data_IF_825600201491
#
_entry.id   IF_825600201491
#
_cell.length_a   1.000
_cell.length_b   1.000
_cell.length_c   1.000
_cell.angle_alpha   90.00
_cell.angle_beta   90.00
_cell.angle_gamma   90.00
#
_symmetry.space_group_name_H-M   'P 1'
#
loop_
_entity.id
_entity.type
_entity.pdbx_description
1 polymer ?
#
# COMPACT_ATOMS: atom_id res chain seq x y z
N UNK A 1 -0.20 7.96 15.48
CA UNK A 1 -1.21 7.59 16.51
C UNK A 1 -1.74 6.51 16.23
N UNK A 2 -2.08 5.55 17.34
CA UNK A 2 -2.30 4.81 17.30
C UNK A 2 -4.02 4.39 16.22
N UNK A 3 -3.93 3.12 15.48
CA UNK A 3 -4.90 2.99 14.66
C UNK A 3 -4.92 1.18 14.72
N UNK A 4 -6.23 1.12 14.84
CA UNK A 4 -7.18 -0.54 14.45
C UNK A 4 -7.28 -0.21 12.56
N UNK A 5 -6.05 -1.53 12.51
CA UNK A 5 -6.12 -1.53 10.51
C UNK A 5 -6.76 -3.17 10.39
N UNK A 6 -6.80 -3.54 9.28
CA UNK A 6 -6.65 -4.60 8.99
C UNK A 6 -5.43 -5.30 8.32
N UNK A 7 -5.07 -6.28 8.89
CA UNK A 7 -4.22 -7.38 8.34
C UNK A 7 -3.93 -8.18 7.51
N UNK A 8 -3.86 -8.85 6.62
CA UNK A 8 -3.93 -9.77 5.65
C UNK A 8 -3.03 -10.56 5.81
N UNK A 9 -3.52 -12.15 6.72
CA UNK A 9 -2.86 -13.30 6.66
C UNK A 9 -3.30 -14.31 5.99
N UNK A 10 -4.22 -14.20 4.96
CA UNK A 10 -4.53 -15.54 4.09
C UNK A 10 -3.97 -15.81 3.25
N UNK A 11 -4.45 -16.88 2.68
CA UNK A 11 -3.69 -17.70 1.08
C UNK A 11 -3.95 -16.88 -0.50
N UNK A 12 -3.42 -16.72 -0.76
CA UNK A 12 -4.14 -16.47 -2.73
C UNK A 12 -5.52 -16.86 -2.46
N UNK A 13 -6.13 -16.05 -3.21
CA UNK A 13 -7.79 -16.21 -3.42
C UNK A 13 -8.56 -16.43 -1.98
N UNK A 14 -8.04 -16.85 -0.76
CA UNK A 14 -8.91 -17.24 0.58
C UNK A 14 -7.70 -15.80 1.13
N UNK A 15 -8.54 -14.90 1.28
CA UNK A 15 -8.28 -13.97 2.53
C UNK A 15 -8.69 -13.73 3.76
N UNK A 16 -7.89 -14.08 4.72
CA UNK A 16 -8.40 -14.12 6.11
C UNK A 16 -7.05 -12.59 6.58
N UNK A 17 -8.34 -11.87 7.30
CA UNK A 17 -7.32 -10.95 8.18
C UNK A 17 -7.55 -11.09 9.11
N UNK A 18 -6.51 -10.49 10.15
CA UNK A 18 -6.39 -9.77 11.45
C UNK A 18 -6.79 -7.84 11.93
N UNK A 19 -7.84 -8.10 12.65
CA UNK A 19 -7.80 -6.81 13.45
C UNK A 19 -6.54 -6.36 14.21
N UNK A 20 -6.03 -5.64 14.01
CA UNK A 20 -4.79 -5.05 14.79
C UNK A 20 -4.46 -3.58 15.11
N UNK A 21 -4.11 -3.53 16.34
CA UNK A 21 -3.96 -2.37 16.90
C UNK A 21 -2.47 -2.02 16.55
N UNK A 22 -2.01 -0.78 15.72
CA UNK A 22 -0.38 -0.45 15.64
C UNK A 22 -0.56 0.99 15.27
N UNK A 23 0.54 1.59 15.82
CA UNK A 23 0.84 3.34 15.40
C UNK A 23 0.88 3.10 13.99
N UNK A 24 0.48 4.61 13.20
CA UNK A 24 0.44 4.77 12.06
C UNK A 24 1.11 4.96 10.98
N UNK A 25 2.28 4.97 11.53
CA UNK A 25 3.50 4.70 10.71
C UNK A 25 4.44 3.40 10.50
N UNK A 26 3.65 2.45 11.13
CA UNK A 26 4.10 0.78 11.06
C UNK A 26 3.29 0.15 9.65
N UNK A 27 4.26 -0.52 8.86
CA UNK A 27 3.12 -1.59 7.72
C UNK A 27 3.09 -2.22 8.41
N UNK A 28 1.24 -2.61 7.88
CA UNK A 28 0.55 -3.74 8.36
C UNK A 28 1.77 -5.21 7.93
N UNK A 29 2.44 -5.15 7.32
CA UNK A 29 3.21 -6.51 6.57
C UNK A 29 4.41 -6.90 7.70
N UNK A 30 4.99 -5.52 8.29
CA UNK A 30 6.12 -5.51 9.75
C UNK A 30 5.71 -6.11 10.91
N UNK A 31 4.64 -6.94 10.96
CA UNK A 31 4.37 -7.02 12.44
C UNK A 31 4.82 -6.99 13.70
N UNK A 32 5.09 -5.30 13.31
CA UNK A 32 4.95 -4.31 14.77
C UNK A 32 3.53 -4.44 15.18
N UNK A 33 2.90 -4.86 16.16
CA UNK A 33 2.17 -4.42 16.60
C UNK A 33 1.71 -4.21 18.21
N UNK A 34 0.81 -3.71 19.21
CA UNK A 34 0.66 -3.38 19.96
C UNK A 34 -0.30 -4.70 20.69
N UNK A 35 -1.61 -5.05 20.12
CA UNK A 35 -2.28 -5.77 19.87
C UNK A 35 -3.06 -6.40 19.08
N UNK A 36 -3.34 -7.87 19.01
CA UNK A 36 -4.28 -8.67 18.44
C UNK A 36 -5.31 -8.06 18.78
N UNK A 37 -6.73 -7.53 17.92
CA UNK A 37 -8.27 -7.69 18.83
C UNK A 37 -9.21 -8.29 18.21
N UNK A 38 -8.56 -8.80 16.74
CA UNK A 38 -9.39 -10.08 16.48
C UNK A 38 -9.07 -10.64 15.46
N UNK A 39 -10.36 -11.70 14.37
CA UNK A 39 -9.49 -11.95 12.89
C UNK A 39 -10.97 -12.10 12.58
N UNK A 40 -11.06 -12.00 10.77
CA UNK A 40 -11.60 -11.39 10.13
C UNK A 40 -11.65 -11.82 8.81
N UNK A 41 -12.69 -12.76 8.33
CA UNK A 41 -12.68 -13.48 7.20
C UNK A 41 -13.60 -13.09 6.49
N UNK A 42 -13.67 -12.31 5.34
CA UNK A 42 -15.18 -12.27 4.35
C UNK A 42 -16.35 -12.86 4.00
N UNK A 43 -15.32 -14.36 3.95
CA UNK A 43 -16.10 -15.36 2.92
C UNK A 43 -16.64 -16.41 4.31
N UNK A 44 -16.11 -16.30 5.62
CA UNK A 44 -16.76 -16.85 6.67
C UNK A 44 -17.70 -15.90 7.80
N UNK A 45 -18.87 -16.63 7.93
CA UNK A 45 -19.94 -15.82 9.08
C UNK A 45 -19.55 -16.02 10.31
N UNK A 46 -18.79 -16.43 10.52
CA UNK A 46 -18.44 -16.32 11.89
C UNK A 46 -16.96 -15.66 12.34
N UNK A 47 -16.92 -15.08 12.96
CA UNK A 47 -15.46 -14.05 13.38
C UNK A 47 -15.30 -14.09 14.58
N UNK A 48 -14.17 -13.62 15.33
CA UNK A 48 -13.79 -13.61 16.56
C UNK A 48 -13.00 -12.45 16.58
N UNK A 49 -14.09 -11.68 17.17
CA UNK A 49 -14.18 -10.28 17.57
C UNK A 49 -13.90 -9.69 19.35
N UNK A 50 -12.86 -9.80 20.39
CA UNK A 50 -12.86 -8.63 21.34
C UNK A 50 -13.42 -8.06 21.40
N UNK A 51 -14.58 -7.44 21.62
CA UNK A 51 -15.17 -6.33 21.46
C UNK A 51 -14.86 -5.41 23.13
N UNK A 52 -14.95 -5.93 24.09
CA UNK A 52 -13.88 -5.20 25.27
C UNK A 52 -13.51 -4.12 25.11
N UNK A 53 -12.19 -4.64 23.94
CA UNK A 53 -10.95 -4.45 23.63
C UNK A 53 -11.21 -3.31 22.62
N UNK A 54 -11.71 -3.44 21.73
CA UNK A 54 -12.06 -2.47 20.64
C UNK A 54 -12.11 -0.97 21.21
N UNK A 55 -13.66 -1.57 22.79
CA UNK A 55 -14.10 -0.21 23.31
C UNK A 55 -13.56 0.44 23.73
N UNK A 56 -12.40 -0.73 24.63
CA UNK A 56 -11.30 0.15 25.20
C UNK A 56 -10.49 1.03 24.44
N UNK A 57 -9.61 0.37 23.59
CA UNK A 57 -9.12 1.30 22.49
C UNK A 57 -9.79 2.48 21.93
N UNK A 58 -11.00 2.68 21.44
CA UNK A 58 -11.58 3.51 21.19
C UNK A 58 -11.51 4.90 22.32
N UNK A 59 -11.99 4.26 23.29
CA UNK A 59 -12.02 5.68 24.79
C UNK A 59 -10.74 5.77 25.25
N UNK A 60 -9.71 5.37 24.55
CA UNK A 60 -8.24 5.88 24.56
C UNK A 60 -7.88 6.82 23.10
N UNK A 61 -8.96 6.88 22.20
CA UNK A 61 -8.62 7.82 20.97
C UNK A 61 -7.44 7.02 19.74
N UNK A 62 -7.96 5.52 20.05
CA UNK A 62 -7.60 4.82 18.87
C UNK A 62 -8.41 5.08 17.38
N UNK A 63 -7.30 5.55 16.38
CA UNK A 63 -8.12 5.84 15.01
C UNK A 63 -8.96 4.54 14.35
N UNK A 64 -9.87 4.79 13.58
CA UNK A 64 -10.45 3.73 12.64
C UNK A 64 -10.16 3.30 11.54
N UNK A 65 -9.51 2.78 10.34
CA UNK A 65 -9.49 2.71 9.21
C UNK A 65 -11.19 2.41 8.29
N UNK A 66 -11.43 3.17 7.43
CA UNK A 66 -12.93 3.25 6.89
C UNK A 66 -13.19 2.03 6.86
N UNK A 67 -12.76 0.39 5.95
CA UNK A 67 -12.92 -0.36 6.28
C UNK A 67 -13.08 -0.92 7.61
N UNK A 68 -12.74 -1.13 8.39
CA UNK A 68 -13.00 -1.48 10.14
C UNK A 68 -13.74 -0.61 10.57
N UNK A 69 -14.11 0.92 10.19
CA UNK A 69 -15.52 1.52 10.88
C UNK A 69 -16.52 0.72 10.54
N UNK A 70 -17.18 0.58 8.72
CA UNK A 70 -17.75 -0.24 7.84
C UNK A 70 -18.08 -1.48 8.52
N UNK A 71 -17.03 -2.14 8.86
CA UNK A 71 -17.10 -3.44 9.73
C UNK A 71 -17.64 -3.48 11.10
N UNK A 72 -17.42 -2.67 12.03
CA UNK A 72 -17.80 -2.11 13.32
C UNK A 72 -19.65 -1.85 13.13
N UNK A 73 -19.71 -1.01 12.31
CA UNK A 73 -21.20 -0.44 11.87
C UNK A 73 -22.54 -1.75 11.79
N UNK A 74 -21.33 -2.72 10.17
CA UNK A 74 -22.59 -3.59 10.15
C UNK A 74 -22.56 -4.31 11.10
N UNK A 75 -21.62 -5.08 11.90
CA UNK A 75 -21.57 -5.69 13.44
C UNK A 75 -22.89 -5.39 14.15
N UNK A 76 -23.13 -3.91 14.37
CA UNK A 76 -23.77 -2.97 15.50
C UNK A 76 -22.72 -3.03 16.56
N UNK A 77 -21.90 -2.70 16.50
CA UNK A 77 -20.74 -2.57 17.82
C UNK A 77 -20.52 -0.94 17.94
N UNK A 78 -19.77 -0.45 17.05
CA UNK A 78 -20.44 1.01 16.98
C UNK A 78 -21.50 1.53 16.15
N UNK A 79 -21.96 2.63 16.45
CA UNK A 79 -23.00 3.39 15.65
C UNK A 79 -22.38 4.62 14.76
N UNK A 80 -22.42 4.85 13.70
CA UNK A 80 -22.16 5.18 12.49
C UNK A 80 -22.65 5.76 11.33
N UNK A 81 -21.34 6.53 10.57
CA UNK A 81 -22.24 6.78 9.30
C UNK A 81 -21.05 5.53 8.86
N UNK A 82 -21.23 4.82 7.27
CA UNK A 82 -20.34 4.35 7.09
C UNK A 82 -19.38 5.19 5.62
N UNK A 83 -18.72 4.60 5.80
CA UNK A 83 -17.48 6.18 4.73
C UNK A 83 -17.09 4.70 3.33
N UNK A 84 -17.06 5.38 2.38
CA UNK A 84 -17.17 5.09 1.20
C UNK A 84 -15.60 4.97 1.21
N UNK A 85 -15.23 3.47 1.10
CA UNK A 85 -13.25 3.00 1.29
C UNK A 85 -12.91 2.63 -0.50
N UNK A 86 -12.52 3.84 -0.68
CA UNK A 86 -11.51 3.88 -2.09
C UNK A 86 -12.57 4.72 -3.16
N UNK A 87 -12.09 6.22 -3.22
CA UNK A 87 -12.38 6.78 -3.99
C UNK A 87 -11.79 8.64 -4.33
N UNK A 88 -11.24 8.26 -3.05
CA UNK A 88 -10.71 10.00 -2.68
C UNK A 88 -9.46 10.41 -3.68
N UNK A 89 -9.23 8.93 -4.64
CA UNK A 89 -7.89 9.32 -5.47
C UNK A 89 -8.12 10.32 -6.41
N UNK A 90 -9.69 10.55 -6.97
CA UNK A 90 -10.04 11.48 -8.32
C UNK A 90 -9.98 12.56 -7.59
N UNK A 91 -9.90 13.25 -6.61
CA UNK A 91 -10.33 15.12 -6.46
C UNK A 91 -8.84 15.90 -5.57
N UNK A 92 -7.85 15.16 -5.17
CA UNK A 92 -7.10 15.91 -5.09
C UNK A 92 -5.98 15.99 -5.89
N UNK A 93 -5.79 15.63 -7.19
CA UNK A 93 -5.33 16.24 -8.28
C UNK A 93 -5.86 17.63 -9.20
N UNK A 94 -7.00 17.70 -9.20
CA UNK A 94 -7.31 18.91 -9.73
C UNK A 94 -7.20 20.50 -8.98
N UNK A 95 -6.42 20.39 -8.05
CA UNK A 95 -5.79 21.84 -7.19
C UNK A 95 -4.69 21.85 -6.89
N UNK A 96 -3.87 21.68 -8.14
CA UNK A 96 -2.09 22.55 -7.86
C UNK A 96 -2.40 24.35 -8.12
N UNK A 97 -2.61 25.17 -7.26
CA UNK A 97 -2.28 26.29 -8.12
C UNK A 97 -1.13 26.58 -8.79
N UNK A 98 -1.03 27.10 -9.80
CA UNK A 98 0.57 27.62 -10.70
C UNK A 98 0.81 28.92 -10.29
N UNK A 99 1.72 29.15 -9.58
CA UNK A 99 2.00 30.23 -9.48
C UNK A 99 3.26 30.64 -10.89
N UNK A 100 2.50 31.45 -11.48
CA UNK A 100 3.22 31.91 -12.64
C UNK A 100 4.20 32.93 -12.33
N UNK A 101 5.26 32.72 -13.61
CA UNK A 101 6.42 33.67 -13.70
C UNK A 101 6.75 34.54 -13.72
N UNK A 102 7.86 34.54 -12.93
CA UNK A 102 8.42 36.01 -13.07
C UNK A 102 10.23 35.48 -12.96
N UNK A 103 11.23 35.83 -13.03
CA UNK A 103 12.14 36.43 -14.87
C UNK A 103 13.16 36.03 -15.10
N UNK A 104 14.08 36.75 -15.93
CA UNK A 104 14.83 35.59 -16.91
C UNK A 104 16.07 35.76 -17.11
N UNK A 105 16.21 35.71 -18.48
CA UNK A 105 18.31 35.91 -18.97
C UNK A 105 19.08 34.89 -18.79
N UNK A 106 20.02 34.41 -20.00
CA UNK A 106 20.39 34.64 -21.22
C UNK A 106 20.92 33.55 -21.73
N UNK A 107 21.05 33.19 -22.78
CA UNK A 107 21.74 33.34 -24.34
C UNK A 107 22.25 32.48 -24.57
N UNK A 108 22.25 31.24 -25.50
CA UNK A 108 23.00 31.22 -26.69
C UNK A 108 24.12 30.42 -26.93
N UNK A 109 24.68 29.51 -28.53
CA UNK A 109 24.79 28.43 -28.11
C UNK A 109 26.07 27.88 -29.02
N UNK A 110 26.10 26.26 -28.75
CA UNK A 110 27.39 26.09 -30.05
C UNK A 110 27.02 24.77 -30.39
N UNK A 111 26.94 24.78 -31.97
CA UNK A 111 27.09 23.61 -32.84
C UNK A 111 28.54 22.74 -32.84
N UNK A 112 28.78 21.42 -32.86
CA UNK A 112 28.45 20.66 -34.35
C UNK A 112 28.50 19.22 -34.02
N UNK A 113 27.93 18.34 -34.88
CA UNK A 113 27.90 16.96 -35.27
C UNK A 113 29.39 16.89 -36.03
N UNK A 114 29.70 15.29 -35.44
CA UNK A 114 30.36 14.03 -36.26
C UNK A 114 30.27 12.93 -36.33
N UNK A 115 29.11 11.92 -36.91
CA UNK A 115 29.39 11.25 -38.28
C UNK A 115 30.14 9.81 -37.32
N UNK A 116 29.51 8.81 -37.81
CA UNK A 116 30.08 7.62 -37.64
C UNK A 116 30.86 6.97 -39.21
N UNK A 117 31.67 5.66 -39.08
CA UNK A 117 30.54 4.13 -39.18
C UNK A 117 31.70 2.63 -38.72
N UNK A 118 31.00 2.09 -38.75
CA UNK A 118 32.03 0.53 -39.44
C UNK A 118 32.61 -0.09 -38.50
N UNK A 119 33.01 -1.43 -38.48
CA UNK A 119 31.95 -2.24 -38.69
C UNK A 119 32.94 -3.76 -38.03
N UNK A 120 32.64 -4.50 -38.25
CA UNK A 120 33.40 -6.16 -37.78
C UNK A 120 33.15 -6.44 -36.46
N UNK A 121 32.81 -7.74 -36.11
CA UNK A 121 32.47 -9.19 -36.83
C UNK A 121 31.67 -10.34 -35.81
N UNK A 122 31.25 -10.64 -36.65
CA UNK A 122 30.27 -12.13 -36.13
C UNK A 122 31.52 -13.11 -36.86
N UNK A 123 31.15 -14.57 -36.17
CA UNK A 123 31.48 -15.60 -36.66
C UNK A 123 32.14 -16.61 -35.48
N UNK A 124 32.68 -17.66 -34.89
CA UNK A 124 32.02 -18.47 -35.27
C UNK A 124 31.78 -19.69 -33.97
N UNK A 125 30.68 -20.19 -33.85
CA UNK A 125 30.85 -21.69 -32.76
C UNK A 125 31.55 -23.23 -33.72
N UNK A 126 31.55 -23.73 -33.40
CA UNK A 126 31.40 -24.37 -32.11
C UNK A 126 32.00 -26.00 -31.59
N UNK A 127 32.46 -26.23 -30.21
CA UNK A 127 32.02 -27.77 -30.05
C UNK A 127 33.44 -28.53 -30.16
N UNK A 128 33.53 -28.76 -29.06
CA UNK A 128 34.12 -30.27 -28.27
C UNK A 128 34.41 -30.78 -27.38
N UNK A 129 34.18 -32.31 -27.11
CA UNK A 129 33.73 -32.62 -25.69
C UNK A 129 34.80 -33.55 -24.84
N UNK A 130 35.10 -33.63 -23.28
CA UNK A 130 35.41 -34.19 -22.51
C UNK A 130 34.55 -35.32 -21.80
N UNK A 131 35.00 -36.30 -21.78
CA UNK A 131 34.31 -37.08 -21.22
C UNK A 131 34.84 -37.81 -19.89
N UNK A 132 33.81 -38.18 -19.31
CA UNK A 132 34.81 -39.11 -17.61
C UNK A 132 33.31 -40.01 -17.17
N UNK A 133 33.69 -40.80 -17.01
CA UNK A 133 33.58 -42.05 -16.17
C UNK A 133 32.42 -42.45 -15.98
#
# INVERSE_FOLDING_TARGET
MLKIRLQRVGRKHEPGFRLVLTDSKNSTKSGRFAEVLGSYDPRKTREALKIDRIKHWLSQGAGLTGSVNNLLIRKGIIRGKKTHVGSDFVEKAKEAPVPVAEAPVAEVPVETPVKTPAAEEVKETPQEPSPEV
#
